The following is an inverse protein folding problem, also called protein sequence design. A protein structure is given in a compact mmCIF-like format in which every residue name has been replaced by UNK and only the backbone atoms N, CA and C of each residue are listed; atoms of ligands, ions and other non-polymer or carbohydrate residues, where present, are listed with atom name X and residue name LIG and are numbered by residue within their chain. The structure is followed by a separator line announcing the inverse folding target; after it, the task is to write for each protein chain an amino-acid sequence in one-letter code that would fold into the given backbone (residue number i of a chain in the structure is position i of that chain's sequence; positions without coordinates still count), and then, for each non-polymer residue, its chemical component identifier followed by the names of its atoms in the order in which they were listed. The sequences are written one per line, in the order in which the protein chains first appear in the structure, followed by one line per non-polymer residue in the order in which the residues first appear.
data_IF_726791313322
#
_entry.id   IF_726791313322
#
_cell.length_a   1.000
_cell.length_b   1.000
_cell.length_c   1.000
_cell.angle_alpha   90.00
_cell.angle_beta   90.00
_cell.angle_gamma   90.00
#
_symmetry.space_group_name_H-M   'P 1'
#
loop_
_entity.id
_entity.type
_entity.pdbx_description
1 polymer ?
#
# COMPACT_ATOMS: atom_id res chain seq x y z
N UNK A 1 15.71 -21.61 -27.25
CA UNK A 1 17.67 -22.08 -27.44
C UNK A 1 17.98 -22.62 -26.11
N UNK A 2 19.09 -23.18 -26.18
CA UNK A 2 19.54 -24.08 -24.72
C UNK A 2 20.69 -23.26 -24.36
N UNK A 3 20.85 -22.96 -23.31
CA UNK A 3 22.20 -22.68 -22.62
C UNK A 3 23.37 -23.56 -23.34
N UNK A 4 24.70 -22.32 -23.45
CA UNK A 4 25.58 -22.71 -23.41
C UNK A 4 26.42 -23.43 -22.95
N UNK A 5 26.17 -23.29 -21.57
CA UNK A 5 26.85 -24.12 -20.30
C UNK A 5 25.92 -25.12 -19.72
N UNK A 6 25.12 -24.92 -19.89
CA UNK A 6 23.90 -26.08 -19.29
C UNK A 6 23.31 -26.58 -20.46
N UNK A 7 22.99 -28.17 -20.92
CA UNK A 7 22.14 -28.88 -21.89
C UNK A 7 21.17 -29.06 -21.46
N UNK A 8 20.50 -28.67 -20.24
CA UNK A 8 18.98 -28.93 -19.43
C UNK A 8 18.28 -27.81 -19.33
N UNK A 9 19.43 -26.42 -19.23
CA UNK A 9 18.51 -24.81 -18.90
C UNK A 9 18.37 -24.71 -19.90
N UNK A 10 17.48 -23.45 -20.68
CA UNK A 10 16.89 -23.19 -21.80
C UNK A 10 17.59 -21.68 -21.37
N UNK A 11 18.04 -20.86 -22.32
CA UNK A 11 18.54 -19.85 -21.76
C UNK A 11 17.52 -18.37 -22.29
N UNK A 12 17.77 -17.82 -21.28
CA UNK A 12 17.01 -16.45 -21.19
C UNK A 12 17.65 -15.53 -21.53
N UNK A 13 18.87 -15.05 -21.88
CA UNK A 13 19.49 -13.62 -21.96
C UNK A 13 20.70 -14.35 -22.78
N UNK A 14 21.42 -13.34 -23.46
CA UNK A 14 22.26 -13.35 -24.42
C UNK A 14 23.92 -12.43 -23.75
N UNK A 15 24.33 -12.98 -23.92
CA UNK A 15 25.73 -12.17 -22.98
C UNK A 15 25.76 -11.26 -24.63
N UNK A 16 26.38 -9.97 -23.88
CA UNK A 16 26.70 -8.31 -24.59
C UNK A 16 27.92 -8.91 -24.88
N UNK A 17 28.68 -9.58 -24.20
CA UNK A 17 30.33 -9.85 -24.75
C UNK A 17 30.40 -10.96 -25.87
N UNK A 18 29.90 -11.77 -25.92
CA UNK A 18 30.37 -12.94 -26.80
C UNK A 18 29.05 -13.41 -27.32
N UNK A 19 27.86 -12.98 -27.19
CA UNK A 19 26.55 -13.00 -28.04
C UNK A 19 26.12 -14.92 -27.73
N UNK A 20 26.76 -15.16 -26.74
CA UNK A 20 26.24 -16.71 -26.63
C UNK A 20 25.01 -17.00 -25.91
N UNK A 21 24.07 -17.98 -25.78
CA UNK A 21 22.86 -17.91 -24.85
C UNK A 21 23.06 -18.28 -23.85
N UNK A 22 23.08 -17.58 -22.49
CA UNK A 22 23.10 -18.29 -21.13
C UNK A 22 21.46 -18.25 -20.46
N UNK A 23 21.67 -19.74 -19.97
CA UNK A 23 20.36 -19.50 -18.38
C UNK A 23 20.56 -18.49 -17.63
N UNK A 24 19.85 -18.50 -16.62
CA UNK A 24 19.29 -17.24 -15.57
C UNK A 24 20.60 -17.86 -14.29
N UNK A 25 20.95 -19.06 -14.45
CA UNK A 25 21.92 -19.21 -13.53
C UNK A 25 23.71 -18.79 -13.90
N UNK A 26 24.00 -18.69 -15.14
CA UNK A 26 25.12 -18.23 -16.02
C UNK A 26 24.89 -16.61 -16.03
N UNK A 27 23.81 -16.23 -15.23
CA UNK A 27 24.15 -14.79 -15.99
C UNK A 27 24.89 -13.73 -14.75
N UNK A 28 25.36 -13.03 -15.39
CA UNK A 28 25.90 -11.66 -14.50
C UNK A 28 25.83 -10.33 -14.65
N UNK A 29 25.37 -9.62 -14.22
CA UNK A 29 24.89 -8.44 -14.75
C UNK A 29 26.21 -7.30 -13.97
N UNK A 30 26.93 -6.39 -15.00
CA UNK A 30 27.75 -5.96 -14.61
C UNK A 30 27.14 -4.23 -15.56
N UNK A 31 27.37 -3.19 -14.42
CA UNK A 31 27.03 -2.24 -15.30
C UNK A 31 25.64 -2.14 -16.25
N UNK A 32 24.46 -2.96 -15.57
CA UNK A 32 23.08 -3.29 -16.11
C UNK A 32 23.66 -4.08 -17.87
N UNK A 33 23.96 -4.75 -17.50
CA UNK A 33 24.11 -5.71 -19.05
C UNK A 33 24.78 -7.12 -18.68
N UNK A 34 23.80 -7.88 -19.73
CA UNK A 34 23.88 -9.02 -19.15
C UNK A 34 25.50 -9.52 -19.64
N UNK A 35 26.18 -10.72 -19.14
CA UNK A 35 27.53 -11.18 -19.60
C UNK A 35 27.63 -12.32 -18.67
N UNK A 36 28.02 -13.62 -19.63
CA UNK A 36 28.36 -15.03 -19.07
C UNK A 36 29.66 -14.30 -17.77
N UNK A 37 29.41 -16.37 -16.95
CA UNK A 37 30.33 -16.20 -16.18
C UNK A 37 31.71 -16.01 -16.79
N UNK A 38 32.40 -16.83 -18.02
CA UNK A 38 33.36 -16.11 -18.39
C UNK A 38 33.61 -14.54 -18.89
N UNK A 39 33.04 -13.79 -19.53
CA UNK A 39 33.18 -12.75 -19.53
C UNK A 39 32.89 -11.49 -18.83
N UNK A 40 32.36 -11.38 -17.94
CA UNK A 40 32.06 -11.38 -16.37
C UNK A 40 33.60 -11.31 -15.63
N UNK A 41 33.93 -12.19 -15.56
CA UNK A 41 35.24 -12.44 -14.97
C UNK A 41 36.04 -11.59 -15.22
N UNK A 42 36.74 -11.63 -16.77
CA UNK A 42 37.36 -10.46 -16.82
C UNK A 42 36.68 -9.23 -16.79
N UNK A 43 35.73 -8.82 -16.78
CA UNK A 43 35.56 -7.48 -16.40
C UNK A 43 35.43 -7.28 -14.77
N UNK A 44 35.11 -8.14 -13.89
CA UNK A 44 35.16 -7.88 -12.27
C UNK A 44 36.97 -7.54 -12.19
N UNK A 45 37.37 -8.19 -12.64
CA UNK A 45 39.12 -7.57 -12.29
C UNK A 45 39.97 -6.17 -12.44
N UNK A 46 38.61 -5.53 -13.28
CA UNK A 46 39.02 -3.56 -13.42
C UNK A 46 37.70 -3.14 -12.70
N UNK A 47 37.19 -3.55 -11.97
CA UNK A 47 36.68 -2.64 -11.54
C UNK A 47 35.77 -3.03 -10.25
N UNK A 48 36.70 -2.23 -9.05
CA UNK A 48 36.55 -2.99 -7.54
C UNK A 48 34.91 -2.62 -7.05
N UNK A 49 33.93 -2.15 -7.59
CA UNK A 49 32.75 -1.69 -7.02
C UNK A 49 31.66 -2.08 -7.12
N UNK A 50 31.49 -3.25 -7.65
CA UNK A 50 30.51 -3.98 -7.93
C UNK A 50 29.93 -5.27 -7.41
N UNK A 51 28.93 -4.70 -6.28
CA UNK A 51 27.76 -5.11 -6.07
C UNK A 51 27.38 -6.74 -6.55
N UNK A 52 27.49 -7.75 -6.55
CA UNK A 52 26.92 -8.77 -6.96
C UNK A 52 25.15 -9.04 -6.62
N UNK A 53 24.21 -8.19 -7.19
CA UNK A 53 23.16 -8.82 -6.94
C UNK A 53 22.69 -10.32 -7.02
N UNK A 54 22.22 -11.50 -5.58
CA UNK A 54 21.66 -12.44 -6.89
C UNK A 54 20.51 -12.26 -7.68
N UNK A 55 20.79 -12.89 -8.89
CA UNK A 55 19.47 -13.43 -9.46
C UNK A 55 18.19 -13.19 -9.21
N UNK A 56 17.16 -12.74 -9.23
CA UNK A 56 16.19 -12.49 -8.68
C UNK A 56 15.50 -14.14 -8.35
N UNK A 57 15.14 -15.55 -7.43
CA UNK A 57 15.12 -16.25 -8.05
C UNK A 57 13.51 -16.06 -8.33
N UNK A 58 13.03 -16.79 -9.11
CA UNK A 58 11.28 -17.09 -9.74
C UNK A 58 10.69 -17.91 -9.20
N UNK A 59 11.18 -17.97 -7.66
CA UNK A 59 10.16 -18.60 -6.69
C UNK A 59 9.05 -17.96 -6.60
N UNK A 60 7.72 -18.20 -6.85
CA UNK A 60 6.61 -17.93 -6.75
C UNK A 60 6.43 -17.13 -5.02
N UNK A 61 6.20 -15.45 -5.36
CA UNK A 61 5.86 -15.24 -4.07
C UNK A 61 5.28 -15.43 -3.19
N UNK A 62 4.21 -16.66 -3.14
CA UNK A 62 3.23 -17.00 -2.43
C UNK A 62 1.94 -15.58 -2.66
N UNK A 63 1.84 -15.20 -3.15
CA UNK A 63 1.26 -13.70 -3.56
C UNK A 63 0.36 -14.40 -4.74
N UNK A 64 -0.85 -14.53 -4.78
CA UNK A 64 -1.97 -14.67 -5.72
C UNK A 64 -2.14 -13.57 -6.70
N UNK A 65 -1.71 -13.46 -7.73
CA UNK A 65 -1.87 -12.44 -8.67
C UNK A 65 -3.52 -11.76 -8.77
N UNK A 66 -4.61 -12.47 -8.69
CA UNK A 66 -5.46 -12.28 -8.65
C UNK A 66 -6.24 -11.47 -7.13
N UNK A 67 -5.95 -11.93 -6.06
CA UNK A 67 -6.03 -11.26 -4.93
C UNK A 67 -5.51 -10.11 -4.64
N UNK A 68 -4.05 -9.52 -5.52
CA UNK A 68 -3.39 -8.70 -5.81
C UNK A 68 -4.21 -7.58 -6.38
N UNK A 69 -4.69 -8.09 -8.00
CA UNK A 69 -5.27 -7.24 -8.84
C UNK A 69 -7.06 -7.09 -7.83
N UNK A 70 -7.76 -7.72 -7.17
CA UNK A 70 -8.63 -7.68 -6.70
C UNK A 70 -8.71 -6.38 -5.65
N UNK A 71 -7.01 -5.90 -4.59
CA UNK A 71 -7.01 -5.45 -3.90
C UNK A 71 -6.31 -4.03 -4.45
N UNK A 72 -6.46 -4.19 -5.26
CA UNK A 72 -6.54 -2.19 -6.43
C UNK A 72 -7.63 -1.67 -6.03
N UNK A 73 -8.80 -2.21 -5.75
CA UNK A 73 -9.53 -1.49 -6.08
C UNK A 73 -9.96 -0.86 -4.43
N UNK A 74 -9.01 -1.05 -3.66
CA UNK A 74 -8.83 -0.06 -2.49
C UNK A 74 -7.78 0.44 -2.15
N UNK A 75 -7.17 1.88 -2.03
CA UNK A 75 -6.28 2.09 -1.48
C UNK A 75 -5.27 1.71 -0.45
N UNK A 76 -3.89 1.26 -0.35
CA UNK A 76 -3.26 0.40 0.86
C UNK A 76 -3.52 -0.96 0.91
N UNK A 77 -4.63 -1.84 0.52
CA UNK A 77 -4.61 -3.33 0.70
C UNK A 77 -4.08 -3.74 -0.02
N UNK A 78 -3.41 -3.70 -1.33
CA UNK A 78 -2.31 -4.41 -1.60
C UNK A 78 -1.01 -4.15 -0.78
N UNK A 79 -0.93 -2.86 -0.28
CA UNK A 79 0.54 -3.14 0.91
C UNK A 79 0.62 -3.59 2.05
N UNK A 80 -0.66 -4.30 2.61
CA UNK A 80 -1.21 -4.67 3.64
C UNK A 80 -1.24 -6.33 3.01
N UNK A 81 -1.39 -6.68 2.04
CA UNK A 81 -1.39 -7.79 1.22
C UNK A 81 0.31 -8.56 1.08
N UNK A 82 1.44 -7.41 0.93
CA UNK A 82 2.59 -7.92 1.13
C UNK A 82 3.25 -7.66 1.82
N UNK A 83 2.42 -8.05 2.99
CA UNK A 83 2.87 -7.61 4.98
C UNK A 83 3.29 -6.34 5.19
N UNK A 84 3.10 -5.06 4.48
CA UNK A 84 3.62 -3.58 4.70
C UNK A 84 2.23 -2.92 5.16
N UNK A 85 2.20 -3.53 6.40
CA UNK A 85 0.74 -3.14 7.25
C UNK A 85 1.09 -1.90 7.42
N UNK A 86 1.86 -1.19 7.73
CA UNK A 86 1.84 0.62 8.43
C UNK A 86 1.78 1.37 7.10
N UNK A 87 2.44 0.77 6.06
CA UNK A 87 2.18 1.47 5.17
C UNK A 87 0.85 1.47 4.47
N UNK A 88 0.38 0.29 4.56
CA UNK A 88 -1.04 0.13 3.86
C UNK A 88 -2.21 1.24 4.43
N UNK A 89 -1.87 1.00 6.15
CA UNK A 89 -3.13 1.80 6.69
C UNK A 89 -3.00 3.31 6.57
N UNK A 90 -1.69 4.09 6.32
CA UNK A 90 -1.51 5.13 6.23
C UNK A 90 -2.51 5.37 4.81
N UNK A 91 -2.13 5.03 3.74
CA UNK A 91 -3.18 5.03 2.53
C UNK A 91 -4.25 5.08 2.68
N UNK A 92 -4.96 4.15 3.41
CA UNK A 92 -6.39 3.99 3.93
C UNK A 92 -6.71 5.03 4.48
N UNK A 93 -6.03 5.41 5.31
CA UNK A 93 -6.04 6.57 6.55
C UNK A 93 -6.29 7.95 5.79
N UNK A 94 -5.10 8.46 4.92
CA UNK A 94 -5.21 9.57 3.80
C UNK A 94 -6.39 9.51 3.00
N UNK A 95 -6.50 8.72 2.23
CA UNK A 95 -7.55 8.03 1.23
C UNK A 95 -9.30 8.63 1.78
N UNK A 96 -9.42 8.06 2.82
CA UNK A 96 -10.83 7.97 3.72
C UNK A 96 -11.10 9.39 4.53
N UNK A 97 -9.43 9.65 5.10
CA UNK A 97 -9.97 11.23 5.78
C UNK A 97 -9.58 12.17 4.91
N UNK A 98 -9.17 12.18 3.56
CA UNK A 98 -9.67 13.24 2.57
C UNK A 98 -11.45 13.41 2.45
N UNK A 99 -11.64 12.02 1.77
CA UNK A 99 -13.19 11.94 1.73
C UNK A 99 -14.05 12.68 2.81
N UNK A 100 -13.48 12.04 4.08
CA UNK A 100 -14.30 12.45 5.42
C UNK A 100 -14.53 14.55 5.36
N UNK A 101 -13.07 15.02 5.18
CA UNK A 101 -12.96 15.71 5.14
C UNK A 101 -14.04 17.04 3.52
N UNK A 102 -13.66 16.69 2.75
CA UNK A 102 -14.52 16.76 1.74
C UNK A 102 -16.20 16.69 2.06
N UNK A 103 -16.70 15.48 2.43
CA UNK A 103 -18.06 15.50 2.86
C UNK A 103 -18.69 16.90 3.95
N UNK A 104 -17.26 17.17 5.07
CA UNK A 104 -17.75 18.14 5.69
C UNK A 104 -17.58 19.46 5.11
N UNK A 105 -16.96 20.12 4.51
CA UNK A 105 -16.86 20.81 3.27
C UNK A 105 -18.12 21.53 2.74
N UNK A 106 -18.62 20.41 2.17
CA UNK A 106 -19.90 21.15 1.34
C UNK A 106 -19.79 20.84 -0.50
N UNK A 107 -20.74 21.59 -0.94
CA UNK A 107 -21.32 21.15 -2.01
C UNK A 107 -20.00 22.25 -3.17
N UNK A 108 -18.92 22.77 -2.91
CA UNK A 108 -17.71 23.64 -3.22
C UNK A 108 -16.17 22.99 -3.34
N UNK A 109 -16.08 23.29 -2.19
CA UNK A 109 -14.65 22.35 -1.91
C UNK A 109 -14.10 21.09 -1.96
N UNK A 110 -16.03 20.38 -1.25
CA UNK A 110 -15.74 19.17 -1.40
C UNK A 110 -14.98 18.21 -2.82
N UNK A 111 -15.75 18.83 -3.60
CA UNK A 111 -15.43 19.13 -4.89
C UNK A 111 -14.54 18.43 -5.57
N UNK A 112 -13.47 19.91 -5.56
CA UNK A 112 -11.48 19.75 -5.36
C UNK A 112 -11.07 18.15 -4.52
N UNK A 113 -11.56 17.58 -3.43
CA UNK A 113 -11.42 16.46 -2.83
C UNK A 113 -11.09 15.28 -3.57
N UNK A 114 -12.18 15.44 -4.76
CA UNK A 114 -12.29 14.34 -5.64
C UNK A 114 -11.50 13.56 -6.39
N UNK A 115 -10.50 14.67 -7.00
CA UNK A 115 -9.04 14.30 -8.24
C UNK A 115 -8.12 13.88 -6.76
N UNK A 116 -8.06 14.96 -5.57
CA UNK A 116 -7.10 14.35 -5.02
C UNK A 116 -7.06 13.01 -4.19
N UNK A 117 -8.26 12.12 -3.98
CA UNK A 117 -8.64 10.78 -4.00
C UNK A 117 -7.76 10.16 -5.05
N UNK A 118 -8.66 10.71 -5.92
CA UNK A 118 -8.11 9.62 -7.66
C UNK A 118 -6.32 9.68 -7.16
N UNK A 119 -5.37 10.85 -7.18
CA UNK A 119 -4.26 11.17 -7.10
C UNK A 119 -3.52 10.13 -6.27
N UNK A 120 -4.25 9.74 -5.04
CA UNK A 120 -4.13 9.36 -3.82
C UNK A 120 -4.19 7.57 -4.05
N UNK A 121 -4.91 7.27 -4.97
CA UNK A 121 -5.43 6.11 -5.21
C UNK A 121 -4.73 5.21 -6.47
N UNK A 122 -4.34 5.95 -7.13
CA UNK A 122 -3.41 5.75 -7.91
C UNK A 122 -1.89 5.81 -7.69
N UNK A 123 -1.57 6.18 -7.05
CA UNK A 123 -0.09 6.43 -6.73
C UNK A 123 0.23 4.89 -5.51
N UNK A 124 -0.44 5.06 -4.35
CA UNK A 124 -0.93 3.73 -3.79
C UNK A 124 -0.81 2.72 -4.56
N UNK A 125 -1.11 3.13 -5.60
CA UNK A 125 -1.35 1.38 -6.82
C UNK A 125 -0.12 1.47 -7.53
N UNK A 126 0.90 2.55 -7.78
CA UNK A 126 2.16 2.39 -8.29
C UNK A 126 3.02 2.34 -7.71
N UNK A 127 3.03 2.47 -5.93
CA UNK A 127 3.82 2.15 -5.34
C UNK A 127 3.48 0.59 -4.55
N UNK A 128 2.51 -0.11 -4.34
CA UNK A 128 2.17 -1.21 -4.34
C UNK A 128 2.72 -2.39 -5.32
N UNK A 129 2.45 -1.75 -6.28
CA UNK A 129 3.05 -2.51 -7.62
C UNK A 129 4.90 -2.44 -7.71
N UNK A 130 5.66 -1.22 -7.15
CA UNK A 130 6.77 -1.44 -7.26
C UNK A 130 7.16 -1.88 -6.27
N UNK A 131 6.53 -2.10 -5.13
CA UNK A 131 6.75 -2.88 -3.73
C UNK A 131 7.07 -4.44 -4.08
N UNK A 132 6.12 -4.48 -4.78
CA UNK A 132 6.33 -6.27 -5.38
C UNK A 132 7.65 -6.48 -6.42
N UNK A 133 7.44 -5.86 -7.10
CA UNK A 133 8.72 -5.96 -8.00
C UNK A 133 9.78 -5.87 -7.15
N UNK A 134 10.30 -5.26 -5.64
CA UNK A 134 10.98 -5.28 -5.31
C UNK A 134 11.21 -6.51 -4.84
N UNK A 135 10.29 -6.80 -4.12
CA UNK A 135 9.84 -8.21 -3.17
C UNK A 135 10.27 -9.31 -3.80
N UNK A 136 10.10 -9.13 -4.71
CA UNK A 136 10.10 -10.16 -6.43
C UNK A 136 11.88 -10.67 -6.48
N UNK A 137 12.22 -9.63 -6.61
CA UNK A 137 13.63 -9.13 -6.33
C UNK A 137 14.15 -10.11 -5.02
N UNK A 138 13.92 -10.09 -4.04
CA UNK A 138 14.37 -10.50 -3.34
C UNK A 138 15.02 -9.18 -2.09
N UNK A 139 14.55 -7.69 -3.07
CA UNK A 139 14.85 -6.89 -1.53
C UNK A 139 14.32 -6.76 -0.87
N UNK A 140 14.50 -6.36 0.49
CA UNK A 140 13.51 -6.20 2.41
C UNK A 140 12.96 -4.86 1.62
N UNK A 141 11.92 -4.40 1.78
CA UNK A 141 10.82 -3.52 1.67
C UNK A 141 11.00 -3.22 3.01
N UNK A 142 11.56 -2.12 3.46
CA UNK A 142 11.10 -1.19 4.81
C UNK A 142 9.82 -1.47 4.97
N UNK A 143 8.66 -1.74 6.26
CA UNK A 143 7.32 -1.26 6.49
C UNK A 143 7.74 -0.04 7.08
N UNK A 144 7.65 1.07 6.44
CA UNK A 144 7.95 2.64 6.92
C UNK A 144 6.55 3.41 6.90
N UNK A 145 5.85 4.37 7.65
CA UNK A 145 4.93 4.84 7.74
C UNK A 145 5.21 5.92 6.01
N UNK A 146 4.38 5.81 5.61
CA UNK A 146 4.66 7.00 3.97
C UNK A 146 5.08 8.21 4.08
N UNK A 147 5.04 8.88 5.19
CA UNK A 147 5.49 10.11 5.60
C UNK A 147 7.24 10.37 6.79
N UNK A 148 7.45 8.96 7.25
CA UNK A 148 9.11 8.72 7.59
C UNK A 148 9.91 10.13 8.09
N UNK A 149 10.40 10.52 6.43
CA UNK A 149 11.13 11.26 6.85
C UNK A 149 10.41 13.03 6.59
N UNK A 150 9.38 13.22 6.98
CA UNK A 150 8.55 14.20 6.55
C UNK A 150 7.47 14.39 8.27
N UNK A 151 8.22 14.57 9.06
CA UNK A 151 7.73 14.93 10.59
C UNK A 151 6.74 13.81 11.05
N UNK A 152 6.67 12.67 11.04
CA UNK A 152 6.05 11.60 10.85
C UNK A 152 6.10 11.54 12.72
N UNK A 153 7.24 11.36 13.40
CA UNK A 153 7.56 11.35 14.66
C UNK A 153 6.96 12.21 15.51
N UNK A 154 6.25 13.41 15.37
CA UNK A 154 5.80 15.07 15.52
C UNK A 154 4.66 13.96 15.72
N UNK A 155 3.59 14.38 14.75
CA UNK A 155 2.48 13.69 14.54
C UNK A 155 2.22 12.61 15.61
N UNK A 156 2.98 11.48 15.37
CA UNK A 156 2.53 10.21 15.74
C UNK A 156 2.48 10.52 17.46
N UNK A 157 3.77 11.56 17.71
CA UNK A 157 3.54 11.55 19.63
C UNK A 157 2.25 12.42 19.75
N UNK A 158 2.05 13.46 19.10
CA UNK A 158 0.57 13.98 19.20
C UNK A 158 -0.29 12.96 19.50
N UNK A 159 -0.63 12.19 18.44
CA UNK A 159 -1.63 11.18 18.13
C UNK A 159 -1.55 10.15 19.47
N UNK A 160 -0.07 9.53 19.76
CA UNK A 160 -0.12 8.57 20.66
C UNK A 160 -0.87 8.94 21.86
N UNK A 161 -0.94 9.64 22.52
CA UNK A 161 -1.42 10.47 23.55
C UNK A 161 -3.04 10.57 23.72
N UNK A 162 -3.41 10.60 22.35
CA UNK A 162 -4.59 11.23 22.29
C UNK A 162 -5.82 10.39 21.75
N UNK A 163 -5.31 9.01 21.43
CA UNK A 163 -6.18 7.80 20.58
C UNK A 163 -7.71 7.67 21.30
N UNK A 164 -7.74 7.86 22.07
CA UNK A 164 -9.45 7.76 22.89
C UNK A 164 -10.19 8.81 22.50
N UNK A 165 -9.62 10.04 22.93
CA UNK A 165 -9.88 11.28 21.90
C UNK A 165 -10.53 11.28 20.60
N UNK A 166 -9.47 11.25 20.24
CA UNK A 166 -9.32 10.68 18.58
C UNK A 166 -10.56 10.10 17.66
N UNK A 167 -10.82 8.60 18.64
CA UNK A 167 -11.70 7.54 18.47
C UNK A 167 -13.18 8.14 18.84
N UNK A 168 -13.18 8.87 19.76
CA UNK A 168 -14.41 9.61 20.28
C UNK A 168 -15.09 10.75 19.37
N UNK A 169 -13.98 11.46 18.61
CA UNK A 169 -14.52 12.74 17.71
C UNK A 169 -14.54 12.16 16.50
N UNK A 170 -13.75 10.82 16.24
CA UNK A 170 -14.62 10.21 14.31
C UNK A 170 -15.82 9.26 15.08
N UNK A 171 -16.23 8.83 16.05
CA UNK A 171 -17.42 8.36 16.41
C UNK A 171 -18.53 9.38 15.73
N UNK A 172 -18.08 10.75 16.62
CA UNK A 172 -19.04 11.80 16.96
C UNK A 172 -19.26 12.43 15.09
N UNK A 173 -17.89 12.50 14.86
CA UNK A 173 -18.31 13.30 13.50
C UNK A 173 -18.84 12.33 12.55
N UNK A 174 -18.35 10.68 12.57
CA UNK A 174 -19.65 9.59 11.61
C UNK A 174 -20.78 9.68 11.63
N UNK A 175 -21.08 9.78 13.64
CA UNK A 175 -22.31 10.10 13.43
C UNK A 175 -22.80 11.36 12.93
N UNK A 176 -22.48 12.52 12.94
CA UNK A 176 -23.06 13.54 12.65
C UNK A 176 -23.10 13.48 10.74
N UNK A 177 -22.42 13.26 9.91
CA UNK A 177 -21.97 13.12 8.71
C UNK A 177 -23.44 12.57 8.16
N UNK A 178 -23.74 11.16 8.75
CA UNK A 178 -24.98 10.43 8.99
C UNK A 178 -25.93 10.90 9.30
N UNK A 179 -26.29 11.36 10.35
CA UNK A 179 -27.39 12.43 10.27
C UNK A 179 -27.60 13.56 9.21
N UNK A 180 -26.83 13.93 9.08
CA UNK A 180 -26.62 15.14 7.80
C UNK A 180 -27.56 14.48 6.38
N UNK A 181 -26.88 13.47 6.14
CA UNK A 181 -27.37 12.37 5.13
C UNK A 181 -28.60 12.39 5.38
N UNK A 182 -29.27 11.48 6.41
CA UNK A 182 -30.58 11.00 6.63
C UNK A 182 -31.31 12.33 6.30
N UNK A 183 -30.96 13.61 6.83
CA UNK A 183 -31.80 14.92 7.06
C UNK A 183 -32.15 14.68 4.89
N UNK A 184 -30.96 14.63 4.74
CA UNK A 184 -30.92 15.12 3.15
C UNK A 184 -31.41 14.64 2.13
N UNK A 185 -31.66 12.87 2.45
CA UNK A 185 -32.14 12.58 1.50
C UNK A 185 -33.62 12.24 2.00
N UNK A 186 -33.96 12.20 3.56
CA UNK A 186 -35.63 12.09 4.02
C UNK A 186 -36.63 13.29 3.90
N UNK A 187 -35.87 14.37 3.26
CA UNK A 187 -36.60 15.53 3.07
C UNK A 187 -36.99 16.16 1.22
N UNK A 188 -36.16 15.03 0.64
CA UNK A 188 -35.82 15.06 -0.80
C UNK A 188 -36.88 13.75 -1.25
N UNK A 189 -38.13 14.05 -1.23
CA UNK A 189 -38.72 13.22 -1.67
C UNK A 189 -40.32 14.07 -2.85
N UNK A 190 -40.57 14.15 -4.06
CA UNK A 190 -39.95 12.71 -4.86
C UNK A 190 -39.06 13.32 -6.19
N UNK A 191 -38.58 13.01 -6.64
CA UNK A 191 -37.74 12.87 -8.18
C UNK A 191 -37.37 11.83 -8.76
N UNK A 192 -37.11 10.95 -10.30
CA UNK A 192 -36.90 10.10 -10.65
C UNK A 192 -35.04 9.72 -11.09
N UNK A 193 -34.98 8.73 -11.00
CA UNK A 193 -33.25 8.06 -11.18
C UNK A 193 -33.01 7.37 -9.47
N UNK A 194 -34.08 6.43 -8.95
CA UNK A 194 -33.49 5.57 -8.05
C UNK A 194 -32.34 4.83 -7.74
N UNK A 195 -31.62 4.55 -9.31
CA UNK A 195 -30.34 3.96 -9.32
C UNK A 195 -29.32 4.95 -8.85
N UNK A 196 -29.55 5.83 -9.45
CA UNK A 196 -28.14 6.89 -9.14
C UNK A 196 -28.09 7.31 -7.38
N UNK A 197 -29.53 7.77 -7.10
CA UNK A 197 -29.12 7.89 -5.71
C UNK A 197 -28.98 6.68 -5.12
N UNK A 198 -29.32 5.63 -5.38
CA UNK A 198 -28.77 4.05 -4.48
C UNK A 198 -27.44 4.39 -4.41
N UNK A 199 -26.86 4.64 -5.63
CA UNK A 199 -25.75 4.47 -5.73
C UNK A 199 -24.78 5.17 -4.70
N UNK A 200 -25.35 6.71 -5.22
CA UNK A 200 -24.79 7.75 -3.86
C UNK A 200 -24.65 7.69 -2.59
N UNK A 201 -26.77 7.00 -2.54
CA UNK A 201 -26.70 6.78 -0.68
C UNK A 201 -25.48 5.55 -0.45
N UNK A 202 -25.30 4.52 -1.37
CA UNK A 202 -24.21 3.38 -0.97
C UNK A 202 -23.01 4.51 -0.82
N UNK A 203 -22.11 4.95 -1.50
CA UNK A 203 -21.33 5.60 -1.44
C UNK A 203 -21.31 6.58 -0.32
N UNK A 204 -21.79 7.26 -0.12
CA UNK A 204 -21.85 8.50 1.03
C UNK A 204 -22.07 7.70 2.61
N UNK A 205 -22.84 6.87 2.50
CA UNK A 205 -22.82 6.24 3.96
C UNK A 205 -21.94 5.21 4.03
N UNK A 206 -21.24 4.52 3.17
CA UNK A 206 -20.18 3.75 3.55
C UNK A 206 -18.67 4.08 4.47
N UNK A 207 -18.72 5.65 3.71
CA UNK A 207 -17.46 6.65 4.61
C UNK A 207 -17.63 6.78 6.45
N UNK A 208 -18.94 6.99 6.78
CA UNK A 208 -19.09 7.26 7.98
C UNK A 208 -19.34 6.03 8.84
N UNK A 209 -19.92 5.10 8.14
CA UNK A 209 -19.74 3.63 8.71
C UNK A 209 -18.18 2.84 9.62
N UNK A 210 -17.13 3.07 8.14
CA UNK A 210 -16.12 2.52 8.40
C UNK A 210 -15.46 4.08 9.87
N UNK A 211 -15.66 5.31 9.15
CA UNK A 211 -15.57 6.22 10.40
C UNK A 211 -15.71 5.66 11.94
N UNK A 212 -16.80 5.18 11.49
CA UNK A 212 -17.55 4.87 13.40
C UNK A 212 -16.45 3.23 13.59
N UNK A 213 -16.68 2.78 12.61
CA UNK A 213 -16.01 1.47 13.70
C UNK A 213 -14.26 1.20 13.30
N UNK A 214 -13.87 2.01 12.94
CA UNK A 214 -12.57 2.48 13.22
C UNK A 214 -12.42 3.55 14.51
N UNK A 215 -13.19 4.29 14.97
CA UNK A 215 -12.96 5.06 16.14
C UNK A 215 -13.79 4.07 16.90
N UNK A 216 -14.34 3.16 16.85
CA UNK A 216 -15.16 1.67 17.85
C UNK A 216 -13.59 1.01 18.00
N UNK A 217 -12.85 0.73 16.92
CA UNK A 217 -11.82 -0.11 17.09
C UNK A 217 -11.22 0.54 18.21
N UNK A 218 -10.04 2.18 17.68
CA UNK A 218 -8.81 2.43 18.74
C UNK A 218 -9.65 2.80 20.19
N UNK A 219 -10.71 3.10 20.33
CA UNK A 219 -11.07 2.72 21.84
C UNK A 219 -10.91 1.38 22.28
N UNK A 220 -11.52 0.12 21.71
CA UNK A 220 -11.34 -1.13 22.32
C UNK A 220 -10.26 -1.57 22.13
N UNK A 221 -9.10 -1.00 21.28
CA UNK A 221 -7.66 -0.83 21.38
C UNK A 221 -6.68 -0.53 22.79
N UNK A 222 -7.27 0.53 22.76
CA UNK A 222 -6.67 1.50 24.39
C UNK A 222 -7.25 1.06 25.24
N UNK A 223 -8.17 0.32 25.78
CA UNK A 223 -8.56 -0.76 26.79
C UNK A 223 -7.82 -1.85 27.15
N UNK A 224 -7.74 -2.52 25.40
CA UNK A 224 -6.60 -3.71 26.10
C UNK A 224 -5.27 -3.59 26.19
N UNK A 225 -4.57 -2.66 25.78
CA UNK A 225 -3.49 -2.03 26.16
C UNK A 225 -2.94 -1.57 27.72
N UNK A 226 -4.38 -0.92 28.14
CA UNK A 226 -4.65 -0.27 29.13
C UNK A 226 -4.59 -1.98 30.43
N UNK A 227 -5.06 -2.86 30.41
CA UNK A 227 -5.36 -4.00 30.69
C UNK A 227 -4.41 -4.70 30.92
N UNK A 228 -3.48 -5.26 29.61
CA UNK A 228 -2.10 -5.92 29.59
C UNK A 228 -1.14 -5.04 30.45
N UNK A 229 -0.71 -3.88 30.62
CA UNK A 229 -0.56 -3.39 31.19
C UNK A 229 -0.06 -3.07 32.95
N UNK A 230 -1.54 -3.77 33.06
CA UNK A 230 -1.97 -4.16 34.79
C UNK A 230 -1.61 -5.59 35.18
N UNK A 231 -1.75 -6.16 33.79
CA UNK A 231 -1.56 -7.99 34.12
C UNK A 231 0.24 -8.13 33.95
N UNK A 232 1.25 -7.22 33.66
CA UNK A 232 2.51 -7.62 33.94
C UNK A 232 2.82 -7.05 35.39
N UNK A 233 2.81 -7.42 36.36
CA UNK A 233 3.13 -6.97 37.64
C UNK A 233 4.79 -7.28 37.63
N UNK A 234 5.33 -5.78 37.88
CA UNK A 234 6.65 -5.67 37.25
C UNK A 234 7.66 -7.54 37.98
N UNK A 235 8.69 -7.66 37.13
CA UNK A 235 9.70 -8.55 37.34
C UNK A 235 10.85 -7.48 37.16
#
# INVERSE_FOLDING_TARGET
MRCAFHNEKDAEFICSSCGQPICRDCLMIVNGKNYCRTCGHNLSALNNTHQYGPVPDKRGDGISGFLFFIFLFAPGLRHMYLGLMKRGIHFLLTFFGAIAVGMLLGSGIGEVIIPVCFIVWFYSAFDSYQCRKLLARGEKVEDAPLFKDYGYEEIKNYFSGRKQLIGIAAIVLGGYLLLKQFVRYGWAFPLPNAVIRAIDFILRNSVPIFMILFGIYLIARTGKKAKDYIETPNE
#
